data_IF_267478358307
#
_entry.id   IF_267478358307
#
_cell.length_a   1.000
_cell.length_b   1.000
_cell.length_c   1.000
_cell.angle_alpha   90.00
_cell.angle_beta   90.00
_cell.angle_gamma   90.00
#
_symmetry.space_group_name_H-M   'P 1'
#
loop_
_entity.id
_entity.type
_entity.pdbx_description
1 polymer ?
#
# COMPACT_ATOMS: atom_id res chain seq x y z
N UNK A 1 10.72 28.07 13.05
CA UNK A 1 11.55 28.71 11.91
C UNK A 1 10.51 28.80 11.03
N UNK A 2 10.99 29.40 9.76
CA UNK A 2 10.11 30.15 8.40
C UNK A 2 10.59 29.34 7.21
N UNK A 3 9.69 29.52 6.38
CA UNK A 3 10.29 28.83 5.07
C UNK A 3 10.83 29.93 4.34
N UNK A 4 12.27 29.92 4.14
CA UNK A 4 13.26 30.72 3.25
C UNK A 4 13.21 30.44 1.83
N UNK A 5 12.47 29.42 1.46
CA UNK A 5 13.39 29.01 -0.13
C UNK A 5 11.92 30.14 -1.05
N UNK A 6 11.49 30.79 -0.82
CA UNK A 6 10.57 31.67 -1.83
C UNK A 6 9.57 31.14 -2.10
N UNK A 7 8.41 31.83 -2.89
CA UNK A 7 6.94 30.72 -2.49
C UNK A 7 7.25 30.54 -4.15
N UNK A 8 7.88 29.91 -5.05
CA UNK A 8 7.63 29.15 -5.98
C UNK A 8 8.71 28.20 -5.67
N UNK A 9 9.18 28.32 -4.75
CA UNK A 9 10.18 26.58 -4.14
C UNK A 9 8.91 25.95 -3.16
N UNK A 10 8.15 26.87 -2.73
CA UNK A 10 6.72 26.60 -1.49
C UNK A 10 5.86 25.89 -2.28
N UNK A 11 5.42 26.47 -3.63
CA UNK A 11 4.56 25.90 -4.18
C UNK A 11 5.03 24.43 -4.65
N UNK A 12 5.69 24.22 -5.39
CA UNK A 12 6.62 22.66 -5.69
C UNK A 12 6.57 22.31 -4.42
N UNK A 13 7.28 22.07 -3.27
CA UNK A 13 7.17 21.46 -2.35
C UNK A 13 5.68 20.88 -1.80
N UNK A 14 4.80 21.42 -1.95
CA UNK A 14 3.53 21.42 -1.83
C UNK A 14 2.59 20.47 -3.10
N UNK A 15 3.10 20.70 -4.41
CA UNK A 15 3.27 20.10 -5.05
C UNK A 15 3.29 18.30 -5.19
N UNK A 16 4.68 18.61 -4.90
CA UNK A 16 5.00 17.46 -5.05
C UNK A 16 4.42 15.95 -3.60
N UNK A 17 4.50 16.50 -3.07
CA UNK A 17 3.99 15.97 -1.29
C UNK A 17 2.20 15.47 -1.57
N UNK A 18 2.00 17.04 -2.28
CA UNK A 18 0.45 16.12 -2.11
C UNK A 18 0.05 15.00 -3.52
N UNK A 19 1.19 15.14 -4.68
CA UNK A 19 1.22 14.17 -5.57
C UNK A 19 1.93 12.89 -5.05
N UNK A 20 2.86 12.66 -4.51
CA UNK A 20 3.31 11.63 -4.33
C UNK A 20 2.23 10.75 -3.32
N UNK A 21 1.46 11.53 -1.83
CA UNK A 21 0.23 11.41 -1.62
C UNK A 21 -0.82 10.77 -2.05
N UNK A 22 -1.39 11.05 -3.16
CA UNK A 22 -1.90 10.72 -4.08
C UNK A 22 -1.84 9.40 -5.06
N UNK A 23 -0.50 9.60 -5.74
CA UNK A 23 -0.35 8.64 -6.21
C UNK A 23 0.25 7.15 -5.38
N UNK A 24 0.42 7.38 -4.27
CA UNK A 24 0.90 6.34 -3.35
C UNK A 24 -0.68 5.59 -2.92
N UNK A 25 -1.81 6.40 -2.86
CA UNK A 25 -3.16 5.76 -2.34
C UNK A 25 -3.84 5.31 -3.19
N UNK A 26 -3.38 6.02 -4.96
CA UNK A 26 -4.29 5.49 -6.09
C UNK A 26 -3.30 3.99 -6.29
N UNK A 27 -2.17 3.81 -6.05
CA UNK A 27 -1.39 2.81 -6.51
C UNK A 27 -1.54 1.50 -5.14
N UNK A 28 -2.48 2.03 -3.84
CA UNK A 28 -2.62 0.72 -2.63
C UNK A 28 -4.27 0.75 -3.32
N UNK A 29 -5.42 1.18 -3.74
CA UNK A 29 -6.00 0.94 -4.48
C UNK A 29 -5.88 0.38 -5.99
N UNK A 30 -5.02 0.13 -6.60
CA UNK A 30 -4.86 -0.87 -7.69
C UNK A 30 -5.09 -2.38 -6.96
N UNK A 31 -3.49 -2.39 -6.08
CA UNK A 31 -2.81 -3.68 -5.42
C UNK A 31 -4.57 -4.10 -4.59
N UNK A 32 -5.19 -3.65 -4.00
CA UNK A 32 -6.47 -3.88 -3.40
C UNK A 32 -7.59 -4.41 -4.15
N UNK A 33 -7.58 -3.87 -5.26
CA UNK A 33 -8.42 -4.64 -6.52
C UNK A 33 -8.39 -5.44 -7.09
N UNK A 34 -6.32 -5.96 -7.55
CA UNK A 34 -6.15 -6.98 -7.70
C UNK A 34 -5.91 -7.87 -6.47
N UNK A 35 -5.98 -7.60 -5.44
CA UNK A 35 -6.28 -9.07 -4.62
C UNK A 35 -7.58 -9.23 -4.31
N UNK A 36 -8.70 -8.28 -4.78
CA UNK A 36 -9.97 -8.57 -4.66
C UNK A 36 -10.09 -9.69 -5.97
N UNK A 37 -9.81 -9.36 -7.02
CA UNK A 37 -9.96 -9.75 -8.10
C UNK A 37 -8.76 -11.55 -8.23
N UNK A 38 -8.42 -11.61 -7.79
CA UNK A 38 -7.38 -12.70 -7.13
C UNK A 38 -8.23 -14.12 -6.04
N UNK A 39 -8.44 -13.02 -5.32
CA UNK A 39 -8.46 -14.10 -3.98
C UNK A 39 -10.50 -13.97 -4.02
N UNK A 40 -11.14 -13.19 -4.60
CA UNK A 40 -12.75 -13.34 -4.69
C UNK A 40 -13.19 -13.61 -5.69
N UNK A 41 -12.63 -13.69 -7.09
CA UNK A 41 -13.57 -14.36 -8.59
C UNK A 41 -12.40 -15.31 -8.51
N UNK A 42 -11.31 -15.59 -7.86
CA UNK A 42 -10.43 -16.98 -8.31
C UNK A 42 -10.34 -17.13 -9.96
N UNK A 43 -10.67 -18.15 -10.27
CA UNK A 43 -10.70 -18.94 -11.53
C UNK A 43 -11.37 -17.72 -12.75
N UNK A 44 -12.49 -17.34 -11.97
CA UNK A 44 -13.18 -16.33 -12.92
C UNK A 44 -13.00 -14.62 -13.32
N UNK A 45 -11.78 -14.58 -12.40
CA UNK A 45 -11.27 -13.58 -12.45
C UNK A 45 -9.84 -13.53 -13.40
N UNK A 46 -9.60 -12.45 -14.74
CA UNK A 46 -8.88 -11.87 -15.43
C UNK A 46 -7.04 -11.79 -14.23
N UNK A 47 -6.68 -12.19 -14.94
CA UNK A 47 -5.53 -12.06 -14.01
C UNK A 47 -4.69 -10.81 -14.63
N UNK A 48 -3.83 -10.15 -13.55
CA UNK A 48 -3.67 -8.96 -14.01
C UNK A 48 -2.32 -9.13 -15.22
N UNK A 49 -2.08 -8.73 -15.85
CA UNK A 49 -0.99 -8.57 -17.13
C UNK A 49 -0.37 -7.54 -17.14
N UNK A 50 1.31 -7.51 -17.12
CA UNK A 50 2.31 -6.62 -17.20
C UNK A 50 1.45 -5.09 -17.64
N UNK A 51 1.23 -5.47 -18.58
CA UNK A 51 0.29 -4.08 -19.69
C UNK A 51 -0.38 -3.38 -18.63
N UNK A 52 -1.70 -4.54 -17.79
CA UNK A 52 -2.56 -3.67 -17.18
C UNK A 52 -2.00 -3.31 -16.15
N UNK A 53 -0.54 -3.54 -15.50
CA UNK A 53 -0.42 -3.06 -14.18
C UNK A 53 0.49 -1.90 -14.21
N UNK A 54 1.15 -1.73 -15.51
CA UNK A 54 1.31 -0.64 -16.18
C UNK A 54 0.35 0.80 -16.45
N UNK A 55 -0.73 0.72 -17.35
CA UNK A 55 -1.68 0.84 -17.26
C UNK A 55 -2.65 1.90 -16.25
N UNK A 56 -2.48 0.91 -15.84
CA UNK A 56 -2.98 1.35 -14.09
C UNK A 56 -2.21 2.22 -13.23
N UNK A 57 -0.89 2.09 -13.16
CA UNK A 57 0.45 3.09 -12.38
C UNK A 57 0.10 4.22 -12.67
N UNK A 58 -0.02 4.30 -14.38
CA UNK A 58 0.08 5.25 -15.54
C UNK A 58 -0.75 6.25 -15.03
N UNK A 59 -2.31 5.49 -14.79
CA UNK A 59 -3.10 6.45 -14.53
C UNK A 59 -3.29 6.86 -12.83
N UNK A 60 -2.47 6.01 -11.93
CA UNK A 60 -2.36 6.83 -10.69
C UNK A 60 -1.32 8.17 -10.95
N UNK A 61 0.03 8.33 -11.80
CA UNK A 61 0.07 9.34 -12.26
C UNK A 61 -0.51 10.56 -12.94
N UNK A 62 -0.93 10.20 -13.74
CA UNK A 62 -1.95 11.22 -14.42
C UNK A 62 -3.09 11.71 -13.32
N UNK A 63 -3.43 10.74 -13.14
CA UNK A 63 -4.67 10.88 -12.29
C UNK A 63 -4.27 12.23 -11.10
N UNK A 64 -3.24 11.74 -10.28
CA UNK A 64 -2.34 12.56 -9.45
C UNK A 64 -2.25 13.82 -9.57
N UNK A 65 -1.29 14.17 -10.84
CA UNK A 65 -0.83 15.08 -11.47
C UNK A 65 -2.08 16.31 -11.60
N UNK A 66 -3.23 15.79 -12.44
CA UNK A 66 -4.60 16.44 -12.63
C UNK A 66 -5.26 17.09 -11.64
N UNK A 67 -5.07 16.75 -10.42
CA UNK A 67 -5.27 17.14 -9.52
C UNK A 67 -5.22 17.93 -8.84
N UNK A 68 -3.20 17.73 -8.80
CA UNK A 68 -2.36 18.93 -7.81
C UNK A 68 -2.19 19.83 -8.35
N UNK A 69 -1.96 19.89 -10.01
CA UNK A 69 -2.17 21.12 -10.37
C UNK A 69 -3.06 21.93 -10.94
N UNK A 70 -4.25 22.02 -10.11
CA UNK A 70 -5.21 23.16 -10.17
C UNK A 70 -4.95 24.24 -9.36
N UNK A 71 -4.55 24.03 -7.84
CA UNK A 71 -4.26 24.89 -7.21
C UNK A 71 -3.04 26.17 -7.64
N UNK A 72 -2.70 25.57 -8.91
CA UNK A 72 -1.22 26.41 -9.62
C UNK A 72 -2.32 27.91 -10.49
N UNK A 73 -3.42 26.73 -11.08
CA UNK A 73 -4.24 28.19 -11.63
C UNK A 73 -5.34 28.36 -10.69
N UNK A 74 -5.10 28.65 -9.87
CA UNK A 74 -6.19 29.30 -9.25
C UNK A 74 -7.33 29.03 -8.13
N UNK A 75 -7.76 27.09 -8.77
CA UNK A 75 -8.80 26.71 -8.06
C UNK A 75 -7.63 25.98 -6.44
N UNK A 76 -7.77 26.89 -5.32
CA UNK A 76 -7.07 27.09 -4.23
C UNK A 76 -5.28 27.55 -4.56
N UNK A 77 -4.58 27.29 -3.71
CA UNK A 77 -3.10 27.49 -3.90
C UNK A 77 -2.30 26.82 -2.81
N UNK A 78 -1.22 26.82 -3.25
CA UNK A 78 0.00 26.25 -2.06
C UNK A 78 0.57 27.76 -1.47
N UNK A 79 0.85 27.54 -0.03
CA UNK A 79 1.33 28.32 0.79
C UNK A 79 1.85 27.66 2.30
N UNK A 80 2.74 28.19 2.67
CA UNK A 80 3.06 27.75 3.78
C UNK A 80 2.01 27.10 5.03
N UNK A 81 2.25 26.20 5.85
CA UNK A 81 1.46 25.48 6.37
C UNK A 81 1.87 26.30 7.88
N UNK A 82 0.82 26.40 8.82
CA UNK A 82 0.60 26.99 10.29
C UNK A 82 1.93 26.72 11.10
N UNK A 83 2.46 25.84 10.40
CA UNK A 83 4.19 26.06 11.37
C UNK A 83 5.41 26.98 10.42
N UNK A 84 5.19 27.48 9.59
CA UNK A 84 5.69 28.19 8.51
C UNK A 84 7.07 27.56 8.44
N UNK A 85 7.15 26.17 8.16
CA UNK A 85 8.61 25.72 7.79
C UNK A 85 8.16 24.28 6.37
N UNK A 86 6.72 23.98 6.16
CA UNK A 86 6.74 23.17 5.73
C UNK A 86 5.31 24.40 4.63
N UNK A 87 5.42 23.52 3.22
CA UNK A 87 3.95 24.19 2.06
C UNK A 87 3.20 23.07 1.99
N UNK A 88 1.93 23.21 2.09
CA UNK A 88 0.50 22.56 1.78
C UNK A 88 -0.31 23.41 0.89
N UNK A 89 -1.30 22.71 0.84
CA UNK A 89 -2.76 23.63 0.35
C UNK A 89 -3.15 24.38 1.41
N UNK A 90 -3.53 25.58 1.02
CA UNK A 90 -4.02 26.65 1.48
C UNK A 90 -5.60 26.19 2.43
N UNK A 91 -5.42 26.03 3.30
CA UNK A 91 -7.03 25.46 4.39
C UNK A 91 -7.46 26.70 5.24
N UNK A 92 -6.88 27.62 5.15
CA UNK A 92 -6.92 28.99 6.43
C UNK A 92 -7.91 30.32 5.84
N UNK A 93 -7.71 30.26 4.21
CA UNK A 93 -7.91 31.14 3.59
C UNK A 93 -9.96 30.54 3.72
N UNK A 94 -10.54 31.74 4.17
CA UNK A 94 -12.36 32.11 4.18
C UNK A 94 -12.60 32.53 2.69
N UNK A 95 -12.58 31.55 1.69
CA UNK A 95 -12.88 31.47 0.18
C UNK A 95 -13.41 30.39 -0.20
N UNK A 96 -14.65 30.19 -0.66
CA UNK A 96 -15.76 28.97 -0.58
C UNK A 96 -14.58 28.40 -2.16
N UNK A 97 -14.20 29.49 -3.23
CA UNK A 97 -13.85 28.52 -4.22
C UNK A 97 -12.71 27.95 -3.78
N UNK A 98 -12.05 28.33 -2.87
CA UNK A 98 -10.50 27.26 -2.35
C UNK A 98 -10.88 26.74 -1.80
N UNK A 99 -11.91 26.27 -1.26
CA UNK A 99 -12.99 25.43 0.30
C UNK A 99 -12.72 24.03 -0.72
N UNK A 100 -13.79 24.58 -1.62
CA UNK A 100 -14.57 23.58 -2.86
C UNK A 100 -13.44 22.66 -3.24
N UNK A 101 -12.24 23.01 -3.59
CA UNK A 101 -11.53 22.15 -4.14
C UNK A 101 -10.49 21.05 -3.00
N UNK A 102 -10.89 21.34 -1.51
CA UNK A 102 -10.53 20.57 -0.77
C UNK A 102 -11.35 19.57 0.10
N UNK A 103 -12.70 20.24 -0.55
CA UNK A 103 -13.98 18.82 -0.63
C UNK A 103 -13.74 18.05 -1.42
N UNK A 104 -13.43 18.55 -2.58
CA UNK A 104 -13.55 17.55 -3.84
C UNK A 104 -11.88 16.81 -3.71
N UNK A 105 -11.44 17.23 -3.81
CA UNK A 105 -9.73 16.63 -3.47
C UNK A 105 -9.75 15.47 -2.42
N UNK A 106 -10.20 16.12 -0.41
CA UNK A 106 -10.78 14.88 0.19
C UNK A 106 -11.25 14.10 -0.38
N UNK A 107 -12.67 14.00 -1.51
CA UNK A 107 -13.84 13.02 -1.59
C UNK A 107 -12.91 11.97 -2.80
N UNK A 108 -12.05 12.64 -3.01
CA UNK A 108 -11.70 11.60 -4.64
C UNK A 108 -10.18 10.86 -3.98
N UNK A 109 -9.15 11.70 -2.75
CA UNK A 109 -8.09 10.98 -2.48
C UNK A 109 -8.12 10.78 -1.28
N UNK A 110 -9.20 10.56 -0.51
CA UNK A 110 -9.30 10.27 0.92
C UNK A 110 -10.42 9.67 1.12
N UNK A 111 -11.65 9.85 0.89
CA UNK A 111 -13.27 8.83 1.06
C UNK A 111 -13.56 8.41 0.13
N UNK A 112 -13.49 8.26 -1.09
CA UNK A 112 -13.28 7.38 -2.02
C UNK A 112 -12.70 6.10 -1.99
N UNK A 113 -11.17 6.53 -1.79
CA UNK A 113 -10.34 5.69 -2.01
C UNK A 113 -10.39 4.44 -0.64
N UNK A 114 -10.80 5.30 0.55
CA UNK A 114 -10.86 4.73 1.63
C UNK A 114 -12.61 3.63 1.60
N UNK A 115 -13.49 4.13 1.20
CA UNK A 115 -14.63 3.40 0.82
C UNK A 115 -14.56 1.93 0.00
N UNK A 116 -13.94 2.30 -1.24
CA UNK A 116 -13.21 1.30 -2.05
C UNK A 116 -12.91 0.32 -1.81
N UNK A 117 -12.10 0.83 -0.70
CA UNK A 117 -10.85 -0.04 0.07
C UNK A 117 -11.69 -1.15 0.56
N UNK A 118 -12.41 -0.31 2.07
CA UNK A 118 -13.08 -1.38 2.86
C UNK A 118 -14.25 -2.41 2.18
N UNK A 119 -14.77 -1.95 1.46
CA UNK A 119 -15.67 -2.97 0.55
C UNK A 119 -15.15 -3.86 -0.27
N UNK A 120 -13.66 -3.72 -0.65
CA UNK A 120 -13.02 -4.84 -1.30
C UNK A 120 -12.41 -5.74 -0.04
N UNK A 121 -12.09 -4.94 0.63
CA UNK A 121 -11.71 -6.09 2.02
C UNK A 121 -13.01 -6.84 2.39
N UNK A 122 -13.78 -6.36 3.16
CA UNK A 122 -15.32 -6.82 3.60
C UNK A 122 -15.06 -7.77 2.63
N UNK A 123 -15.35 -8.59 1.32
CA UNK A 123 -15.36 -9.50 0.07
C UNK A 123 -14.18 -10.43 0.15
N UNK A 124 -13.03 -10.09 0.33
CA UNK A 124 -12.32 -10.93 0.52
C UNK A 124 -11.58 -11.01 1.70
N UNK A 125 -12.16 -10.99 2.93
CA UNK A 125 -12.33 -11.73 4.67
C UNK A 125 -13.75 -12.60 4.17
N UNK A 126 -14.61 -12.39 3.73
CA UNK A 126 -15.90 -13.32 3.44
C UNK A 126 -15.37 -14.20 2.39
N UNK A 127 -14.52 -14.20 1.44
CA UNK A 127 -13.88 -15.31 0.55
C UNK A 127 -13.09 -15.92 1.20
N UNK A 128 -12.09 -14.97 2.31
CA UNK A 128 -10.61 -16.09 2.60
C UNK A 128 -11.86 -17.31 4.12
N UNK A 129 -13.03 -16.55 4.80
CA UNK A 129 -13.62 -17.24 5.67
C UNK A 129 -14.51 -18.70 4.92
N UNK A 130 -14.75 -18.49 4.17
CA UNK A 130 -15.60 -19.50 3.33
C UNK A 130 -14.52 -20.49 2.98
N UNK A 131 -13.50 -20.29 2.21
CA UNK A 131 -12.26 -21.24 1.69
C UNK A 131 -11.84 -22.05 2.60
N UNK A 132 -11.54 -21.09 4.21
CA UNK A 132 -10.93 -21.95 5.51
C UNK A 132 -11.86 -22.84 6.40
N UNK A 133 -13.26 -22.90 5.50
CA UNK A 133 -14.36 -23.31 6.42
C UNK A 133 -14.49 -24.57 4.99
N UNK A 134 -13.59 -24.47 3.54
CA UNK A 134 -14.57 -26.00 2.94
C UNK A 134 -12.62 -26.68 3.00
N UNK A 135 -11.77 -26.06 3.28
CA UNK A 135 -10.46 -26.46 3.78
C UNK A 135 -10.99 -27.88 4.83
N UNK A 136 -11.36 -27.30 6.02
CA UNK A 136 -11.73 -27.82 7.19
C UNK A 136 -12.21 -28.90 7.17
N UNK A 137 -13.35 -28.50 5.72
CA UNK A 137 -14.81 -29.90 5.85
C UNK A 137 -14.04 -31.01 5.40
N UNK A 138 -12.89 -30.45 3.98
CA UNK A 138 -12.01 -31.27 2.96
C UNK A 138 -11.04 -32.33 4.11
N UNK A 139 -10.51 -31.65 4.89
CA UNK A 139 -9.74 -32.38 5.72
C UNK A 139 -10.13 -33.55 6.78
N UNK A 140 -11.82 -33.25 7.19
CA UNK A 140 -12.80 -34.45 7.91
C UNK A 140 -12.81 -35.47 7.11
N UNK A 141 -13.29 -35.15 5.68
CA UNK A 141 -13.51 -35.85 4.48
C UNK A 141 -12.78 -37.29 4.53
N UNK A 142 -11.12 -36.35 4.09
CA UNK A 142 -10.37 -37.07 3.95
C UNK A 142 -9.37 -38.52 4.54
N UNK A 143 -9.58 -37.56 6.11
CA UNK A 143 -8.79 -38.70 6.87
C UNK A 143 -7.08 -38.22 7.07
N UNK A 144 -6.59 -37.02 6.18
CA UNK A 144 -5.57 -36.84 6.41
C UNK A 144 -4.81 -35.77 6.88
N UNK A 145 -3.89 -35.92 7.86
CA UNK A 145 -3.56 -34.22 8.19
C UNK A 145 -2.78 -33.27 7.55
N UNK A 146 -2.43 -33.91 6.31
CA UNK A 146 -1.27 -32.97 4.81
C UNK A 146 -1.46 -33.50 3.54
N UNK A 147 -2.70 -32.90 3.27
CA UNK A 147 -2.72 -32.45 1.91
C UNK A 147 -3.11 -30.82 1.62
N UNK A 148 -2.01 -29.96 1.81
CA UNK A 148 -1.94 -28.68 1.17
C UNK A 148 -1.83 -28.97 -0.08
N UNK A 149 -2.63 -28.93 -0.82
CA UNK A 149 -2.88 -28.94 -2.35
C UNK A 149 -2.13 -27.59 -2.48
N UNK A 150 -1.50 -27.81 -3.64
CA UNK A 150 -1.00 -26.34 -4.42
C UNK A 150 -1.29 -25.05 -4.21
N UNK A 151 -3.12 -25.60 -4.93
CA UNK A 151 -3.86 -24.64 -4.53
C UNK A 151 -4.17 -24.18 -3.06
N UNK A 152 -4.19 -24.89 -2.40
CA UNK A 152 -4.23 -24.25 -0.53
C UNK A 152 -2.72 -23.81 -0.09
N UNK A 153 -1.94 -24.11 -0.76
CA UNK A 153 -0.65 -23.21 -0.51
C UNK A 153 -0.38 -22.15 -1.39
N UNK A 154 -1.56 -22.08 -2.86
CA UNK A 154 -1.18 -20.77 -3.29
C UNK A 154 -2.46 -19.59 -2.86
N UNK A 155 -3.65 -20.18 -2.72
CA UNK A 155 -4.51 -19.27 -1.51
C UNK A 155 -3.82 -18.65 -0.44
N UNK A 156 -3.22 -19.31 0.22
CA UNK A 156 -2.49 -18.90 1.84
C UNK A 156 -1.63 -17.73 1.47
N UNK A 157 -0.88 -18.04 -0.07
CA UNK A 157 0.13 -16.67 -0.51
C UNK A 157 -0.89 -15.60 -0.71
N UNK A 158 -1.68 -15.34 -1.08
CA UNK A 158 -2.80 -14.97 -1.90
C UNK A 158 -3.00 -13.61 -0.24
N UNK A 159 -3.22 -14.70 0.25
CA UNK A 159 -4.20 -14.31 1.50
C UNK A 159 -2.84 -13.62 2.45
N UNK A 160 -2.24 -13.92 2.57
CA UNK A 160 -0.79 -13.55 2.99
C UNK A 160 -0.48 -12.28 2.12
N UNK A 161 -0.03 -11.96 0.94
CA UNK A 161 -0.15 -10.64 0.20
C UNK A 161 -1.02 -9.57 0.29
N UNK A 162 -2.36 -9.97 0.82
CA UNK A 162 -3.87 -9.19 1.20
C UNK A 162 -3.94 -9.14 2.38
N UNK A 163 -3.24 -9.28 3.25
CA UNK A 163 -2.42 -8.92 4.49
C UNK A 163 -1.89 -7.72 4.56
N UNK A 164 -1.09 -7.98 3.99
CA UNK A 164 0.34 -7.06 3.98
C UNK A 164 -0.13 -5.97 3.26
N UNK A 165 -1.36 -5.92 2.10
CA UNK A 165 -1.42 -4.25 1.58
C UNK A 165 -3.27 -3.73 2.44
N UNK A 166 -3.75 -4.77 3.49
CA UNK A 166 -4.27 -3.92 4.35
C UNK A 166 -3.44 -3.66 5.54
N UNK A 167 -2.30 -3.62 5.74
CA UNK A 167 -1.33 -3.25 6.64
C UNK A 167 -0.84 -1.66 6.09
N UNK A 168 -0.30 -1.69 4.74
CA UNK A 168 0.21 -0.80 3.54
C UNK A 168 -0.89 0.07 4.14
N UNK A 169 -2.41 0.10 3.64
CA UNK A 169 -3.21 1.04 3.27
C UNK A 169 -3.34 2.05 4.96
N UNK A 170 -3.57 0.96 5.87
CA UNK A 170 -4.08 1.09 7.11
C UNK A 170 -2.91 2.12 7.34
N UNK A 171 -1.68 1.95 7.37
CA UNK A 171 -0.54 2.61 7.75
C UNK A 171 -0.79 4.48 6.94
N UNK A 172 -1.21 4.20 5.69
CA UNK A 172 -1.43 5.54 5.23
C UNK A 172 -2.68 6.38 5.43
N UNK A 173 -3.49 5.71 5.52
CA UNK A 173 -4.68 6.35 6.76
C UNK A 173 -4.42 6.77 7.85
N UNK A 174 -3.76 5.93 8.65
CA UNK A 174 -3.40 6.77 10.09
C UNK A 174 -2.50 7.80 9.91
N UNK A 175 -1.52 7.36 9.00
CA UNK A 175 -0.60 8.89 8.78
C UNK A 175 -0.89 9.99 7.94
N UNK A 176 -1.88 9.83 7.47
CA UNK A 176 -3.08 11.22 6.45
C UNK A 176 -4.17 11.35 6.98
N UNK A 177 -4.30 11.20 8.23
CA UNK A 177 -5.87 11.74 9.28
C UNK A 177 -5.42 12.36 9.45
N UNK A 178 -4.26 13.15 10.72
CA UNK A 178 -3.79 14.19 11.17
C UNK A 178 -3.93 14.87 10.27
N UNK A 179 -3.18 15.08 9.17
CA UNK A 179 -3.33 16.40 7.70
C UNK A 179 -4.70 16.29 7.90
N UNK A 180 -5.58 15.48 7.54
CA UNK A 180 -7.32 15.94 6.76
C UNK A 180 -8.18 16.68 8.31
N UNK A 181 -7.28 16.22 9.21
CA UNK A 181 -8.26 16.76 10.78
C UNK A 181 -7.68 18.50 10.26
N UNK A 182 -6.15 18.69 10.32
CA UNK A 182 -5.64 19.89 10.41
C UNK A 182 -6.44 20.32 9.20
N UNK A 183 -6.52 20.50 8.54
CA UNK A 183 -6.69 20.84 6.76
C UNK A 183 -9.02 21.35 6.90
N UNK A 184 -9.33 20.58 7.44
CA UNK A 184 -10.88 20.84 7.84
C UNK A 184 -10.79 21.39 9.20
N UNK A 185 -9.89 21.40 9.97
CA UNK A 185 -9.90 22.51 11.23
C UNK A 185 -9.67 23.84 10.94
N UNK A 186 -8.82 24.11 10.03
CA UNK A 186 -8.58 25.38 9.06
C UNK A 186 -9.28 25.85 8.76
N UNK A 187 -10.58 25.21 7.91
CA UNK A 187 -11.17 25.83 6.89
C UNK A 187 -12.66 25.82 8.01
N UNK A 188 -12.79 25.48 9.18
CA UNK A 188 -13.71 25.56 9.61
C UNK A 188 -13.95 26.37 11.42
N UNK A 189 -13.10 26.01 11.80
CA UNK A 189 -12.04 26.21 13.00
C UNK A 189 -10.86 26.99 13.01
N UNK A 190 -10.40 27.93 12.29
CA UNK A 190 -9.14 28.35 11.92
C UNK A 190 -8.40 28.76 13.41
N UNK A 191 -8.42 29.43 14.50
CA UNK A 191 -8.41 29.81 15.71
C UNK A 191 -7.98 28.26 16.38
N UNK A 192 -8.22 27.09 15.87
CA UNK A 192 -7.75 25.92 16.83
C UNK A 192 -6.33 25.05 16.12
N UNK A 193 -6.08 25.85 14.95
CA UNK A 193 -4.79 25.33 14.07
C UNK A 193 -3.31 26.00 14.73
N UNK A 194 -2.70 25.23 15.57
CA UNK A 194 -1.45 26.02 16.07
C UNK A 194 -0.42 25.63 15.17
N UNK A 195 0.57 26.29 15.67
CA UNK A 195 1.73 25.59 14.82
C UNK A 195 2.38 24.45 15.29
N UNK A 196 2.11 23.93 16.73
CA UNK A 196 2.22 22.90 17.26
C UNK A 196 1.71 21.73 16.53
N UNK A 197 0.16 22.11 16.28
CA UNK A 197 -1.05 21.18 15.77
C UNK A 197 -0.65 21.11 14.36
N UNK A 198 -0.36 21.98 13.83
CA UNK A 198 0.26 21.78 12.15
C UNK A 198 1.00 20.84 11.77
N UNK A 199 2.81 21.05 13.05
CA UNK A 199 3.83 20.70 12.37
C UNK A 199 3.35 18.83 12.87
N UNK A 200 3.11 18.57 13.52
CA UNK A 200 2.61 16.92 13.83
C UNK A 200 1.62 16.42 12.92
N UNK A 201 0.82 16.95 12.23
CA UNK A 201 0.14 16.36 11.36
C UNK A 201 0.88 16.03 9.91
N UNK A 202 1.39 17.42 9.42
CA UNK A 202 2.57 17.39 8.55
C UNK A 202 3.81 16.16 8.51
N UNK A 203 4.10 16.20 9.71
CA UNK A 203 5.31 15.13 9.92
C UNK A 203 4.91 13.96 9.98
N UNK A 204 3.82 13.23 10.38
CA UNK A 204 3.05 12.25 10.05
C UNK A 204 2.75 11.34 8.87
N UNK A 205 1.91 12.75 8.19
CA UNK A 205 1.64 12.62 6.86
C UNK A 205 2.81 12.33 5.84
N UNK A 206 3.87 13.12 6.23
CA UNK A 206 5.16 12.67 5.32
C UNK A 206 6.41 11.69 5.57
N UNK A 207 6.28 11.25 7.00
CA UNK A 207 6.66 9.64 7.37
C UNK A 207 5.73 8.88 6.49
N UNK A 208 4.92 8.95 6.45
CA UNK A 208 4.28 7.82 5.14
C UNK A 208 5.18 7.30 4.20
N UNK A 209 5.99 7.85 3.86
CA UNK A 209 7.00 7.79 2.60
C UNK A 209 7.84 6.93 3.21
N UNK A 210 8.61 6.59 4.53
CA UNK A 210 9.27 6.08 4.52
C UNK A 210 8.99 4.69 5.50
N UNK A 211 7.37 4.56 6.18
CA UNK A 211 6.98 3.46 6.02
C UNK A 211 7.00 2.79 5.48
N UNK A 212 6.72 2.27 4.18
CA UNK A 212 6.32 1.90 3.40
C UNK A 212 7.17 0.86 2.78
N UNK A 213 8.76 1.35 2.51
CA UNK A 213 9.69 0.19 2.11
C UNK A 213 10.00 -0.37 4.06
N UNK A 214 10.03 0.02 4.86
CA UNK A 214 10.32 -0.97 5.97
C UNK A 214 9.21 -1.82 6.19
N UNK A 215 7.93 -1.78 5.67
CA UNK A 215 7.35 -2.86 5.83
C UNK A 215 7.18 -3.49 4.85
N UNK A 216 7.54 -3.78 3.62
CA UNK A 216 8.12 -4.28 2.46
C UNK A 216 9.41 -4.96 3.18
N UNK A 217 10.04 -4.39 4.34
CA UNK A 217 11.18 -5.64 4.10
C UNK A 217 11.25 -6.18 5.63
N UNK A 218 10.33 -5.75 6.41
CA UNK A 218 9.73 -6.93 7.40
C UNK A 218 8.85 -7.66 6.74
N UNK A 219 7.73 -7.48 6.59
CA UNK A 219 6.66 -8.74 6.10
C UNK A 219 6.54 -9.42 4.46
N UNK A 220 7.28 -8.53 3.90
CA UNK A 220 6.99 -9.67 2.04
C UNK A 220 8.34 -9.99 1.71
N UNK A 221 7.82 -11.72 2.07
CA UNK A 221 9.04 -12.98 1.59
C UNK A 221 10.07 -12.54 0.47
N UNK A 222 9.31 -12.69 -0.48
CA UNK A 222 10.34 -11.97 -1.65
C UNK A 222 11.02 -10.68 -2.13
N UNK A 223 10.95 -9.89 -0.86
CA UNK A 223 11.13 -8.40 -1.12
C UNK A 223 12.62 -8.66 0.31
N UNK A 224 12.26 -9.27 1.46
CA UNK A 224 13.18 -9.74 1.76
C UNK A 224 14.48 -10.46 1.51
N UNK A 225 13.76 -11.07 1.17
CA UNK A 225 15.20 -12.54 0.43
C UNK A 225 16.12 -11.66 -0.95
N UNK A 226 15.53 -10.81 -1.21
CA UNK A 226 16.15 -10.22 -2.20
C UNK A 226 17.13 -9.35 -1.50
N UNK A 227 16.52 -8.82 -0.55
CA UNK A 227 17.01 -7.30 -0.08
C UNK A 227 18.31 -8.35 0.89
N UNK A 228 18.44 -9.59 1.48
CA UNK A 228 19.54 -9.85 2.38
C UNK A 228 20.50 -10.53 1.08
N UNK A 229 20.05 -10.68 -0.05
CA UNK A 229 20.94 -10.99 -1.21
C UNK A 229 21.69 -9.89 -1.72
N UNK A 230 21.06 -8.30 -1.61
CA UNK A 230 22.02 -7.03 -1.91
C UNK A 230 22.35 -6.21 -0.64
N UNK A 231 22.08 -6.42 0.05
CA UNK A 231 22.14 -5.66 1.56
C UNK A 231 22.27 -6.75 2.95
N UNK A 232 23.33 -8.14 2.39
CA UNK A 232 23.60 -8.63 3.76
C UNK A 232 23.69 -8.53 5.45
N UNK A 233 24.01 -7.42 5.22
CA UNK A 233 23.79 -6.60 7.07
C UNK A 233 22.96 -6.78 7.05
N UNK A 234 21.65 -6.32 6.75
CA UNK A 234 20.32 -6.10 7.25
C UNK A 234 19.88 -7.70 7.47
N UNK A 235 19.89 -8.58 7.32
CA UNK A 235 19.80 -10.22 7.00
C UNK A 235 19.64 -10.70 8.42
N UNK A 236 18.92 -10.53 9.49
CA UNK A 236 18.95 -10.88 11.15
C UNK A 236 19.12 -12.62 11.05
N UNK A 237 20.22 -13.08 11.68
CA UNK A 237 20.29 -14.34 11.95
C UNK A 237 19.83 -15.24 12.31
N UNK A 238 17.89 -15.28 12.56
CA UNK A 238 17.27 -16.03 12.65
C UNK A 238 16.09 -16.22 11.11
N UNK A 239 16.65 -16.02 10.13
CA UNK A 239 15.74 -16.30 8.74
C UNK A 239 16.41 -17.05 7.45
N UNK A 240 17.44 -17.60 8.15
CA UNK A 240 18.00 -19.05 7.46
C UNK A 240 17.02 -19.88 7.24
N UNK A 241 15.79 -20.81 6.29
CA UNK A 241 15.83 -21.68 5.60
C UNK A 241 14.68 -22.56 6.28
N UNK A 242 13.74 -22.30 6.69
CA UNK A 242 13.10 -23.03 7.03
C UNK A 242 11.74 -23.44 6.08
N UNK A 243 11.52 -22.54 4.91
CA UNK A 243 10.29 -22.46 4.30
C UNK A 243 10.52 -23.15 2.90
N UNK A 244 12.55 -23.14 2.34
CA UNK A 244 12.61 -23.74 0.90
C UNK A 244 13.09 -24.81 0.59
N UNK A 245 13.55 -25.72 1.80
CA UNK A 245 14.60 -26.98 1.32
C UNK A 245 13.68 -27.96 1.13
N UNK A 246 12.61 -28.36 -0.32
CA UNK A 246 12.17 -29.40 -0.18
C UNK A 246 13.27 -29.59 -1.95
N UNK A 247 14.16 -29.78 -1.94
CA UNK A 247 14.85 -30.32 -2.70
C UNK A 247 14.58 -31.84 -3.48
N UNK A 248 14.01 -31.94 -3.93
CA UNK A 248 14.08 -33.35 -4.44
C UNK A 248 15.51 -34.03 -4.90
N UNK A 249 16.06 -35.26 -3.65
CA UNK A 249 17.06 -36.11 -3.95
C UNK A 249 16.51 -37.21 -4.58
N UNK A 250 15.94 -37.50 -5.83
CA UNK A 250 16.35 -38.76 -6.73
C UNK A 250 17.47 -39.18 -6.58
N UNK A 251 17.48 -39.83 -5.63
CA UNK A 251 18.25 -41.07 -5.59
C UNK A 251 18.05 -42.63 -6.16
N UNK A 252 18.34 -42.64 -7.84
CA UNK A 252 18.45 -43.80 -8.31
C UNK A 252 19.24 -44.58 -7.95
N UNK A 253 18.69 -45.58 -7.70
CA UNK A 253 19.66 -46.85 -7.26
C UNK A 253 20.53 -47.07 -7.99
N UNK A 254 21.87 -47.34 -8.11
CA UNK A 254 22.63 -48.30 -8.55
C UNK A 254 22.74 -49.61 -8.64
N UNK A 255 22.19 -50.53 -9.19
CA UNK A 255 22.38 -51.96 -9.13
C UNK A 255 24.07 -52.06 -9.69
N UNK A 256 24.63 -52.94 -9.01
CA UNK A 256 26.06 -53.54 -8.96
C UNK A 256 25.77 -54.65 -9.62
N UNK A 257 25.94 -54.51 -11.07
CA UNK A 257 26.32 -55.66 -11.96
C UNK A 257 27.72 -56.51 -11.52
N UNK A 258 27.40 -57.71 -11.81
CA UNK A 258 28.32 -59.10 -11.36
C UNK A 258 29.65 -58.84 -12.46
N UNK A 259 30.51 -58.80 -12.66
CA UNK A 259 31.70 -59.42 -13.70
C UNK A 259 31.44 -61.31 -12.85
N UNK A 260 31.33 -61.99 -14.13
CA UNK A 260 31.67 -63.47 -14.04
C UNK A 260 32.70 -63.57 -15.28
N UNK A 261 33.91 -64.32 -14.99
CA UNK A 261 34.64 -64.88 -16.02
C UNK A 261 34.62 -64.91 -17.38
N UNK A 262 35.71 -64.68 -18.30
CA UNK A 262 36.15 -65.35 -18.73
C UNK A 262 38.31 -65.61 -18.35
#
# INVERSE_FOLDING_TARGET
GTWVFGPRFCEFYAFWGNMCGCVSIYTMVWITLDRYNVIVKGMNGTPLTAKGAMLRNLFSWVFSIVWCIFPFFGWNRYVPEGNMTACGTDYLTDDQFSKSYLYVYTTWVFVGPFFLIVFSYFFIVKAVMAHEQQMREQAKKMGVKSLRSEEAKQTSNECRLAKIALMNVSLWFMAWSPYLVINWAGMFSPSTVTPLFSIWGSVFAKANAVYNPLVYALTHPKYRAALYVKLPFLACKGDSDEDNTSVTSSATTAVPEKSEQA
#
